data_IF_006985184624
#
_entry.id   IF_006985184624
#
_cell.length_a   1.000
_cell.length_b   1.000
_cell.length_c   1.000
_cell.angle_alpha   90.00
_cell.angle_beta   90.00
_cell.angle_gamma   90.00
#
_symmetry.space_group_name_H-M   'P 1'
#
loop_
_entity.id
_entity.type
_entity.pdbx_description
1 polymer ?
#
# COMPACT_ATOMS: atom_id res chain seq x y z
N UNK A 1 9.75 4.55 -20.23
CA UNK A 1 8.72 5.32 -20.00
C UNK A 1 8.33 5.14 -18.72
N UNK A 2 8.23 6.96 -18.08
CA UNK A 2 8.25 6.99 -16.17
C UNK A 2 6.25 6.86 -16.93
N UNK A 3 5.91 5.58 -16.21
CA UNK A 3 4.63 5.13 -15.54
C UNK A 3 3.93 6.46 -14.41
N UNK A 4 2.60 7.37 -14.65
CA UNK A 4 2.86 7.88 -13.32
C UNK A 4 2.48 7.59 -12.31
N UNK A 5 3.31 7.57 -11.44
CA UNK A 5 3.41 6.93 -10.14
C UNK A 5 2.21 7.07 -9.18
N UNK A 6 1.64 5.66 -8.62
CA UNK A 6 0.75 6.38 -7.98
C UNK A 6 0.55 6.54 -6.21
N UNK A 7 1.18 8.07 -6.53
CA UNK A 7 1.10 8.57 -5.51
C UNK A 7 -0.05 8.29 -4.03
N UNK A 8 -1.27 8.16 -4.44
CA UNK A 8 -2.19 7.53 -3.83
C UNK A 8 -1.68 6.74 -2.14
N UNK A 9 -1.44 5.51 -3.02
CA UNK A 9 -0.70 4.38 -2.24
C UNK A 9 0.34 4.75 -1.30
N UNK A 10 1.36 5.15 -2.20
CA UNK A 10 2.52 5.83 -1.43
C UNK A 10 2.15 6.43 0.13
N UNK A 11 1.34 7.54 -0.56
CA UNK A 11 0.85 8.42 0.55
C UNK A 11 0.35 7.41 2.06
N UNK A 12 -0.30 6.82 1.43
CA UNK A 12 -1.80 5.83 2.46
C UNK A 12 -0.55 5.05 3.23
N UNK A 13 0.52 4.07 2.49
CA UNK A 13 1.38 2.95 3.31
C UNK A 13 2.07 3.88 4.18
N UNK A 14 3.07 5.14 3.82
CA UNK A 14 3.46 6.27 4.83
C UNK A 14 2.70 6.46 5.81
N UNK A 15 1.34 6.72 5.31
CA UNK A 15 0.50 7.62 6.46
C UNK A 15 0.08 6.48 7.37
N UNK A 16 0.02 5.08 6.90
CA UNK A 16 -0.45 3.71 7.71
C UNK A 16 0.80 3.88 8.75
N UNK A 17 2.10 3.33 8.16
CA UNK A 17 3.39 3.50 9.33
C UNK A 17 3.76 3.76 10.57
N UNK A 18 3.03 5.54 10.55
CA UNK A 18 3.56 6.30 11.54
C UNK A 18 2.05 6.29 12.18
N UNK A 19 0.96 5.41 12.26
CA UNK A 19 -0.56 5.17 12.36
C UNK A 19 -0.12 4.72 14.10
N UNK A 20 -0.05 5.67 15.07
CA UNK A 20 0.33 5.06 16.50
C UNK A 20 -1.42 4.41 16.99
N UNK A 21 -2.55 4.82 16.71
CA UNK A 21 -3.42 4.13 16.80
C UNK A 21 -3.67 2.74 15.75
N UNK A 22 -3.75 1.61 16.26
CA UNK A 22 -4.58 0.50 15.55
C UNK A 22 -6.26 1.16 14.93
N UNK A 23 -5.98 0.50 12.83
CA UNK A 23 -7.04 0.95 12.63
C UNK A 23 -8.40 -0.30 13.54
N UNK A 24 -9.80 0.20 13.00
CA UNK A 24 -10.92 -0.08 13.64
C UNK A 24 -11.01 -1.64 13.03
N UNK A 25 -11.99 -2.07 12.86
CA UNK A 25 -12.69 -3.44 12.62
C UNK A 25 -13.16 -3.29 11.26
N UNK A 26 -14.21 -2.18 11.11
CA UNK A 26 -14.76 -1.22 9.71
C UNK A 26 -13.55 -0.77 8.54
N UNK A 27 -12.50 -0.30 9.35
CA UNK A 27 -11.31 0.14 8.49
C UNK A 27 -10.73 -1.50 8.43
N UNK A 28 -10.33 -2.21 8.70
CA UNK A 28 -9.93 -3.38 8.05
C UNK A 28 -10.59 -4.02 7.02
N UNK A 29 -11.77 -4.04 7.61
CA UNK A 29 -12.50 -4.58 6.53
C UNK A 29 -12.25 -3.93 5.10
N UNK A 30 -12.90 -2.97 5.39
CA UNK A 30 -12.40 -1.97 3.98
C UNK A 30 -11.09 -2.03 3.13
N UNK A 31 -9.81 -2.61 3.80
CA UNK A 31 -8.61 -2.81 3.53
C UNK A 31 -8.48 -4.06 2.94
N UNK A 32 -9.46 -5.01 3.49
CA UNK A 32 -9.30 -6.81 2.84
C UNK A 32 -10.54 -6.49 1.60
N UNK A 33 -11.48 -5.61 1.45
CA UNK A 33 -12.18 -5.33 0.60
C UNK A 33 -11.30 -4.61 -0.66
N UNK A 34 -10.29 -3.41 -0.56
CA UNK A 34 -9.72 -2.82 -1.46
C UNK A 34 -8.15 -4.19 -1.92
N UNK A 35 -8.01 -5.03 -0.90
CA UNK A 35 -6.86 -5.86 -1.75
C UNK A 35 -7.62 -7.06 -2.21
N UNK A 36 -8.98 -7.53 -2.25
CA UNK A 36 -9.39 -8.10 -2.81
C UNK A 36 -9.57 -7.34 -4.55
N UNK A 37 -10.44 -6.22 -3.99
CA UNK A 37 -10.65 -5.38 -5.50
C UNK A 37 -9.11 -5.55 -6.85
N UNK A 38 -8.19 -4.97 -5.71
CA UNK A 38 -6.66 -5.06 -6.68
C UNK A 38 -6.19 -6.26 -7.12
N UNK A 39 -6.65 -7.29 -6.44
CA UNK A 39 -6.22 -8.65 -6.93
C UNK A 39 -7.02 -9.14 -7.95
N UNK A 40 -7.92 -9.15 -8.00
CA UNK A 40 -9.02 -9.58 -9.22
C UNK A 40 -8.97 -8.32 -10.44
N UNK A 41 -9.67 -6.66 -9.90
CA UNK A 41 -9.49 -6.21 -11.32
C UNK A 41 -8.61 -4.49 -10.46
N UNK A 42 -7.02 -5.34 -10.75
CA UNK A 42 -6.65 -4.19 -10.80
C UNK A 42 -6.50 -2.81 -12.27
N UNK A 43 -7.38 -2.73 -12.98
CA UNK A 43 -7.88 -2.48 -13.82
C UNK A 43 -8.77 -1.11 -13.51
N UNK A 44 -9.66 -1.35 -12.56
CA UNK A 44 -10.86 -0.53 -12.08
C UNK A 44 -10.40 -0.05 -10.39
N UNK A 45 -8.90 0.29 -10.50
CA UNK A 45 -8.21 0.96 -9.41
C UNK A 45 -9.05 2.84 -9.15
N UNK A 46 -8.89 3.57 -10.60
CA UNK A 46 -8.89 5.07 -10.67
C UNK A 46 -10.79 5.17 -10.21
N UNK A 47 -11.28 4.08 -10.70
CA UNK A 47 -13.14 4.14 -10.98
C UNK A 47 -13.44 3.43 -9.73
N UNK A 48 -13.52 2.71 -9.17
CA UNK A 48 -13.48 1.97 -7.73
C UNK A 48 -12.87 2.03 -6.68
N UNK A 49 -11.56 1.22 -6.80
CA UNK A 49 -10.30 1.06 -5.64
C UNK A 49 -10.05 2.58 -4.84
N UNK A 50 -9.36 3.43 -5.42
CA UNK A 50 -8.93 4.01 -5.00
C UNK A 50 -10.20 5.44 -4.62
N UNK A 51 -11.33 5.25 -5.07
CA UNK A 51 -12.27 6.22 -4.67
C UNK A 51 -12.94 5.57 -2.70
N UNK A 52 -12.98 4.10 -3.00
CA UNK A 52 -13.04 3.94 -1.55
C UNK A 52 -12.14 3.72 -0.53
N UNK A 53 -10.35 3.67 -1.01
CA UNK A 53 -9.60 4.00 -0.41
C UNK A 53 -9.63 5.59 0.49
N UNK A 54 -9.68 6.43 -0.77
CA UNK A 54 -9.77 7.92 -0.32
C UNK A 54 -10.66 8.23 1.04
N UNK A 55 -12.46 7.94 0.62
CA UNK A 55 -13.17 7.86 1.55
C UNK A 55 -12.50 6.97 2.75
N UNK A 56 -11.92 5.86 2.94
CA UNK A 56 -11.81 5.66 4.12
C UNK A 56 -10.68 6.17 4.98
N UNK A 57 -9.57 6.53 4.18
CA UNK A 57 -8.57 7.66 4.43
C UNK A 57 -9.41 8.77 5.77
N UNK A 58 -10.17 9.68 4.64
CA UNK A 58 -11.03 10.55 4.88
C UNK A 58 -11.92 10.67 6.29
N UNK A 59 -12.51 9.59 6.50
CA UNK A 59 -12.81 8.91 7.72
C UNK A 59 -12.39 8.86 8.93
N UNK A 60 -10.99 8.74 8.86
CA UNK A 60 -10.29 8.80 10.20
C UNK A 60 -9.05 10.08 9.49
N UNK A 61 -9.60 10.68 10.65
CA UNK A 61 -9.06 12.15 11.08
C UNK A 61 -7.45 11.90 11.24
N UNK A 62 -6.96 11.15 11.74
CA UNK A 62 -5.25 11.15 12.32
C UNK A 62 -4.79 10.18 11.17
N UNK A 63 -5.29 9.37 10.66
CA UNK A 63 -5.20 8.87 8.91
C UNK A 63 -5.07 9.52 7.91
N UNK A 64 -5.80 10.56 7.51
CA UNK A 64 -6.25 11.73 6.82
C UNK A 64 -5.13 12.79 6.89
N UNK A 65 -4.90 13.33 7.90
CA UNK A 65 -4.02 14.28 8.31
C UNK A 65 -2.44 13.97 7.70
N UNK A 66 -2.30 12.45 8.38
CA UNK A 66 -0.99 12.13 7.54
C UNK A 66 -1.11 11.53 6.43
N UNK A 67 -1.57 11.10 5.27
CA UNK A 67 -1.82 10.61 4.07
C UNK A 67 -2.05 12.44 3.88
N UNK A 68 -2.59 13.24 3.70
CA UNK A 68 -2.30 14.79 2.88
C UNK A 68 -1.07 15.24 3.34
N UNK A 69 -0.26 14.97 4.38
CA UNK A 69 0.92 15.74 4.74
C UNK A 69 1.99 14.54 3.75
N UNK A 70 1.52 13.76 3.24
CA UNK A 70 2.80 12.39 2.74
C UNK A 70 2.67 12.85 1.14
N UNK A 71 1.02 12.81 0.67
CA UNK A 71 0.63 12.78 -0.75
C UNK A 71 1.11 14.51 -1.54
N UNK A 72 1.40 15.47 -0.32
CA UNK A 72 1.73 16.86 -0.78
C UNK A 72 3.23 16.52 -1.03
N UNK A 73 3.71 16.07 -0.21
CA UNK A 73 5.52 15.65 -0.14
C UNK A 73 5.62 15.02 -1.67
N UNK A 74 4.73 14.40 -1.92
CA UNK A 74 5.16 13.03 -2.82
C UNK A 74 4.41 13.90 -4.29
N UNK A 75 3.70 14.56 -4.34
CA UNK A 75 3.17 15.16 -5.42
C UNK A 75 4.05 16.24 -5.94
N UNK A 76 4.89 16.63 -4.80
CA UNK A 76 5.63 17.69 -4.81
C UNK A 76 7.34 16.85 -6.17
N UNK A 77 7.37 16.15 -5.84
CA UNK A 77 8.53 15.31 -6.25
C UNK A 77 7.89 14.81 -7.97
N UNK A 78 8.96 15.57 -8.98
CA UNK A 78 8.51 15.19 -10.21
C UNK A 78 8.87 13.88 -11.02
N UNK A 79 9.65 13.20 -10.14
CA UNK A 79 9.94 11.69 -10.10
C UNK A 79 10.19 10.80 -9.06
N UNK A 80 9.57 9.89 -8.92
CA UNK A 80 10.21 9.05 -7.67
C UNK A 80 10.87 7.50 -8.10
N UNK A 81 12.34 7.45 -7.86
CA UNK A 81 12.89 6.42 -8.57
C UNK A 81 12.45 5.10 -8.28
N UNK A 82 12.35 3.95 -9.26
CA UNK A 82 11.87 3.08 -8.88
C UNK A 82 13.14 1.59 -8.70
N UNK A 83 14.17 2.50 -8.18
CA UNK A 83 14.92 1.80 -6.93
C UNK A 83 14.62 1.42 -5.49
N UNK A 84 13.78 2.67 -5.14
CA UNK A 84 12.91 2.72 -3.92
C UNK A 84 11.69 1.65 -3.43
N UNK A 85 11.25 0.99 -4.64
CA UNK A 85 10.44 0.29 -4.59
C UNK A 85 11.12 -0.98 -3.99
N UNK A 86 9.59 -1.68 -3.41
CA UNK A 86 9.93 -3.44 -2.79
C UNK A 86 10.41 -4.19 -3.96
N UNK A 87 11.27 -4.77 -3.41
CA UNK A 87 11.73 -6.20 -4.26
C UNK A 87 10.60 -7.15 -4.17
N UNK A 88 11.05 -8.24 -5.47
CA UNK A 88 9.85 -9.29 -5.22
C UNK A 88 10.01 -10.50 -4.20
N UNK A 89 11.41 -10.31 -3.62
CA UNK A 89 11.97 -11.19 -2.48
C UNK A 89 11.14 -10.48 -1.34
N UNK A 90 11.56 -9.34 -0.62
CA UNK A 90 11.19 -8.41 -0.02
C UNK A 90 9.25 -8.22 0.44
N UNK A 91 8.65 -8.41 -0.80
CA UNK A 91 7.34 -8.88 -1.03
C UNK A 91 6.97 -10.40 -0.50
N UNK A 92 7.98 -11.17 -0.73
CA UNK A 92 7.23 -12.76 -0.28
C UNK A 92 7.77 -13.01 1.27
N UNK A 93 8.87 -12.14 1.71
CA UNK A 93 9.16 -12.24 2.75
C UNK A 93 8.12 -11.93 3.77
N UNK A 94 7.44 -10.46 3.82
CA UNK A 94 6.30 -10.27 4.13
C UNK A 94 4.74 -10.93 4.43
N UNK A 95 4.72 -11.84 3.24
CA UNK A 95 4.31 -12.84 2.93
C UNK A 95 4.01 -14.14 3.95
N UNK A 96 5.51 -14.61 3.75
CA UNK A 96 6.03 -15.75 5.20
C UNK A 96 5.79 -15.19 6.11
N UNK A 97 5.66 -14.21 7.59
CA UNK A 97 5.87 -13.32 8.21
C UNK A 97 4.81 -13.21 8.76
N UNK A 98 3.68 -13.26 8.22
CA UNK A 98 2.43 -12.98 8.32
C UNK A 98 1.34 -14.75 8.05
N UNK A 99 0.50 -14.48 9.34
CA UNK A 99 -0.65 -15.54 8.85
C UNK A 99 -1.86 -15.27 8.35
N UNK A 100 -1.57 -15.05 7.12
CA UNK A 100 -1.85 -14.54 5.76
C UNK A 100 -2.73 -15.65 5.70
N UNK A 101 -4.43 -16.15 5.76
CA UNK A 101 -4.62 -17.03 5.66
C UNK A 101 -4.67 -18.04 3.84
N UNK A 102 -3.62 -18.65 4.18
CA UNK A 102 -2.98 -19.73 2.93
C UNK A 102 -4.20 -19.92 2.31
N UNK A 103 -4.71 -19.32 1.17
CA UNK A 103 -5.19 -20.17 0.32
C UNK A 103 -4.83 -20.73 -0.49
N UNK A 104 -4.84 -21.96 0.06
CA UNK A 104 -3.97 -22.94 -0.31
C UNK A 104 -4.42 -22.92 -2.25
N UNK A 105 -3.52 -22.67 -3.34
CA UNK A 105 -4.19 -22.01 -4.98
C UNK A 105 -3.66 -21.07 -4.67
N UNK A 106 -2.79 -20.11 -3.77
CA UNK A 106 -2.06 -18.40 -4.70
C UNK A 106 -1.22 -18.82 -4.96
N UNK A 107 -1.20 -18.83 -6.54
CA UNK A 107 0.30 -18.32 -7.54
C UNK A 107 -0.42 -17.38 -7.64
N UNK A 108 0.08 -15.98 -7.38
CA UNK A 108 0.31 -14.53 -8.20
C UNK A 108 0.21 -15.08 -9.92
N UNK A 109 -1.15 -14.44 -10.35
CA UNK A 109 -1.01 -14.91 -11.66
C UNK A 109 -0.17 -14.22 -12.53
N UNK A 110 0.60 -13.53 -12.64
CA UNK A 110 1.75 -12.74 -13.02
C UNK A 110 2.88 -12.14 -12.11
N UNK A 111 3.88 -12.86 -12.94
CA UNK A 111 5.44 -12.17 -12.52
C UNK A 111 4.97 -10.52 -12.24
N UNK A 112 5.58 -9.66 -10.84
CA UNK A 112 5.15 -8.48 -10.63
C UNK A 112 5.92 -7.57 -11.58
N UNK A 113 5.98 -7.89 -12.88
CA UNK A 113 6.43 -6.75 -13.94
C UNK A 113 6.08 -5.66 -13.55
N UNK A 114 7.05 -4.48 -13.31
CA UNK A 114 6.63 -3.21 -13.15
C UNK A 114 6.40 -1.95 -12.21
N UNK A 115 6.38 -1.40 -12.24
CA UNK A 115 6.11 -0.52 -10.86
C UNK A 115 5.25 -0.31 -9.85
N UNK A 116 4.10 -0.32 -10.99
CA UNK A 116 2.07 -0.02 -9.82
C UNK A 116 1.67 -2.08 -9.80
N UNK A 117 2.20 -2.59 -10.46
CA UNK A 117 2.29 -3.94 -9.78
C UNK A 117 2.96 -4.12 -8.45
N UNK A 118 3.69 -4.06 -8.61
CA UNK A 118 4.73 -4.28 -7.44
C UNK A 118 4.09 -3.48 -6.17
N UNK A 119 3.73 -2.65 -6.48
CA UNK A 119 3.01 -1.27 -5.23
C UNK A 119 1.37 -2.08 -5.02
N UNK A 120 0.96 -2.45 -5.94
CA UNK A 120 -0.42 -3.28 -5.72
C UNK A 120 -0.17 -4.50 -4.64
N UNK A 121 0.59 -5.49 -5.43
CA UNK A 121 1.23 -6.24 -4.51
C UNK A 121 1.50 -6.08 -2.87
N UNK A 122 2.07 -4.88 -2.66
CA UNK A 122 2.28 -4.95 -1.29
C UNK A 122 0.72 -4.36 -0.70
N UNK A 123 0.47 -3.41 -1.02
CA UNK A 123 -0.68 -3.10 -0.43
C UNK A 123 -1.51 -4.35 -0.01
N UNK A 124 -1.78 -4.95 -1.79
CA UNK A 124 -2.61 -6.33 -0.92
C UNK A 124 -2.27 -7.49 0.10
N UNK A 125 -0.79 -7.30 0.37
CA UNK A 125 -0.22 -7.90 1.73
C UNK A 125 -0.38 -7.48 3.10
N UNK A 126 -0.17 -5.78 2.62
CA UNK A 126 -0.41 -5.27 4.17
C UNK A 126 -1.97 -5.05 4.41
N UNK A 127 -3.06 -4.97 3.57
CA UNK A 127 -4.29 -4.79 3.90
C UNK A 127 -4.70 -6.34 4.41
N UNK A 128 -4.20 -7.65 4.00
CA UNK A 128 -4.77 -8.70 4.32
C UNK A 128 -4.56 -8.88 5.27
N UNK A 129 -3.00 -8.47 6.27
CA UNK A 129 -2.68 -8.90 7.31
C UNK A 129 -3.55 -8.21 8.53
N UNK A 130 -3.36 -8.96 9.74
CA UNK A 130 -4.26 -8.72 11.11
C UNK A 130 -3.79 -7.40 11.88
N UNK A 131 -2.47 -7.10 11.14
CA UNK A 131 -1.84 -5.76 11.93
C UNK A 131 -1.03 -4.96 10.61
N UNK A 132 -1.92 -4.41 9.84
CA UNK A 132 -1.39 -3.63 8.39
C UNK A 132 -0.47 -2.30 9.22
N UNK A 133 -0.44 -1.65 10.64
CA UNK A 133 0.41 -0.60 10.68
C UNK A 133 1.06 -1.37 10.88
N UNK A 134 2.20 -2.47 11.81
CA UNK A 134 2.97 -3.09 12.09
C UNK A 134 3.81 -4.05 11.24
N UNK A 135 2.83 -4.33 9.79
CA UNK A 135 3.57 -5.14 8.57
C UNK A 135 3.97 -3.67 7.58
N UNK A 136 3.48 -2.81 7.55
CA UNK A 136 3.75 -1.99 6.92
C UNK A 136 5.28 -1.25 7.42
N UNK A 137 5.92 -1.07 8.50
CA UNK A 137 6.80 -1.22 9.71
C UNK A 137 8.04 -1.95 8.73
N UNK A 138 7.79 -2.88 8.51
CA UNK A 138 8.53 -4.15 7.57
C UNK A 138 9.20 -4.17 6.51
N UNK A 139 8.74 -3.02 5.98
CA UNK A 139 9.52 -2.65 4.26
C UNK A 139 10.20 -1.49 4.03
N UNK A 140 11.34 -2.17 3.75
CA UNK A 140 12.75 -0.93 3.34
C UNK A 140 12.04 0.42 2.83
N UNK A 141 11.07 -0.15 1.65
CA UNK A 141 10.73 1.19 0.80
C UNK A 141 10.17 2.14 1.70
N UNK A 142 9.32 2.11 2.68
CA UNK A 142 8.89 3.02 3.63
C UNK A 142 10.34 4.14 4.14
N UNK A 143 11.53 3.59 4.70
CA UNK A 143 12.62 4.16 4.93
C UNK A 143 13.01 4.79 4.35
N UNK A 144 13.16 4.41 2.69
CA UNK A 144 14.02 4.84 1.44
C UNK A 144 13.03 6.06 1.01
N UNK A 145 11.38 5.86 1.08
CA UNK A 145 10.68 7.10 0.99
C UNK A 145 10.52 8.49 2.11
N UNK A 146 11.15 7.93 3.16
CA UNK A 146 11.24 9.24 4.21
C UNK A 146 12.58 9.33 4.21
N UNK A 147 13.48 9.19 3.70
CA UNK A 147 15.13 9.90 3.27
C UNK A 147 15.01 10.59 1.83
N UNK A 148 13.55 10.59 1.23
CA UNK A 148 13.23 11.58 -0.15
C UNK A 148 13.19 13.08 0.83
N UNK A 149 12.39 12.49 1.96
CA UNK A 149 11.84 14.25 2.76
C UNK A 149 12.25 14.85 3.44
N UNK A 150 13.78 14.51 3.65
CA UNK A 150 14.71 14.92 4.60
C UNK A 150 15.62 15.55 4.11
#
# INVERSE_FOLDING_TARGET
MNTPINTTILAFLLALEELDTSLSQSEKKTLAEIADQLDVQPKAWESFTQPLLLQMIADNELLNQRYQTYKSKLDSLETIPSELLPTVTEIEQLKMGESLPMTRGYKPQTEATGYNQQINNVVIVISRSEHPEATVKKLSLIEKLKQLFD
#
